data_IF_699278729544
#
_entry.id   IF_699278729544
#
_cell.length_a   1.000
_cell.length_b   1.000
_cell.length_c   1.000
_cell.angle_alpha   90.00
_cell.angle_beta   90.00
_cell.angle_gamma   90.00
#
_symmetry.space_group_name_H-M   'P 1'
#
loop_
_entity.id
_entity.type
_entity.pdbx_description
1 polymer ?
#
# COMPACT_ATOMS: atom_id res chain seq x y z
N UNK A 1 -40.79 -30.26 -7.03
CA UNK A 1 -39.85 -29.12 -6.20
C UNK A 1 -38.60 -29.73 -6.69
N UNK A 2 -38.06 -29.34 -7.86
CA UNK A 2 -36.74 -29.68 -8.12
C UNK A 2 -35.58 -29.29 -7.33
N UNK A 3 -34.90 -29.71 -6.17
CA UNK A 3 -33.50 -29.16 -5.11
C UNK A 3 -32.54 -28.76 -6.42
N UNK A 4 -31.78 -27.57 -6.30
CA UNK A 4 -30.99 -27.32 -7.13
C UNK A 4 -29.95 -27.34 -6.02
N UNK A 5 -29.53 -28.28 -6.37
CA UNK A 5 -28.31 -28.53 -5.19
C UNK A 5 -27.03 -27.69 -6.46
N UNK A 6 -26.98 -26.32 -5.51
CA UNK A 6 -25.66 -26.06 -5.96
C UNK A 6 -24.92 -25.62 -5.28
N UNK A 7 -23.69 -26.36 -5.61
CA UNK A 7 -22.43 -27.16 -4.38
C UNK A 7 -22.02 -25.06 -3.59
N UNK A 8 -21.93 -25.49 -2.50
CA UNK A 8 -21.55 -24.55 -1.36
C UNK A 8 -20.05 -24.39 -1.94
N UNK A 9 -19.75 -23.36 -2.44
CA UNK A 9 -18.15 -23.31 -2.12
C UNK A 9 -17.67 -22.95 -0.91
N UNK A 10 -16.81 -24.00 -0.20
CA UNK A 10 -16.15 -23.47 1.29
C UNK A 10 -15.15 -22.67 0.57
N UNK A 11 -15.14 -21.61 0.87
CA UNK A 11 -14.26 -20.57 0.64
C UNK A 11 -12.75 -20.81 1.67
N UNK A 12 -11.96 -21.51 1.02
CA UNK A 12 -10.48 -21.53 1.90
C UNK A 12 -10.49 -20.50 2.32
N UNK A 13 -9.21 -20.64 2.93
CA UNK A 13 -8.31 -19.11 3.56
C UNK A 13 -7.74 -17.95 2.38
N UNK A 14 -7.90 -16.89 2.80
CA UNK A 14 -7.80 -15.90 2.17
C UNK A 14 -6.31 -15.65 2.35
N UNK A 15 -5.72 -14.48 2.19
CA UNK A 15 -4.96 -13.36 3.12
C UNK A 15 -5.20 -12.42 3.91
N UNK A 16 -4.49 -12.35 4.98
CA UNK A 16 -5.01 -11.50 6.23
C UNK A 16 -5.02 -10.06 5.54
N UNK A 17 -5.86 -9.43 5.81
CA UNK A 17 -6.28 -7.98 5.61
C UNK A 17 -4.83 -7.08 5.96
N UNK A 18 -4.49 -7.21 7.27
CA UNK A 18 -2.99 -7.21 7.16
C UNK A 18 -1.67 -7.92 6.75
N UNK A 19 -0.85 -7.42 6.06
CA UNK A 19 0.82 -7.90 6.24
C UNK A 19 1.73 -7.59 7.24
N UNK A 20 2.84 -8.36 7.35
CA UNK A 20 3.44 -7.80 8.39
C UNK A 20 5.13 -6.92 7.63
N UNK A 21 4.99 -5.68 7.80
CA UNK A 21 6.13 -5.03 7.60
C UNK A 21 7.70 -5.53 7.92
N UNK A 22 8.73 -5.93 7.09
CA UNK A 22 10.03 -6.69 7.79
C UNK A 22 10.61 -5.30 7.15
N UNK A 23 10.55 -4.92 5.98
CA UNK A 23 11.55 -3.72 5.55
C UNK A 23 10.99 -2.29 4.30
N UNK A 24 10.85 -1.71 4.93
CA UNK A 24 10.08 -0.62 3.39
C UNK A 24 11.06 -0.50 2.50
N UNK A 25 12.06 -1.03 2.39
CA UNK A 25 13.56 -0.71 1.29
C UNK A 25 13.64 1.28 1.34
N UNK A 26 14.56 1.12 0.57
CA UNK A 26 14.35 3.06 -0.06
C UNK A 26 14.55 3.28 -1.51
N UNK A 27 14.16 4.26 -1.94
CA UNK A 27 14.14 5.15 -3.64
C UNK A 27 12.95 4.63 -4.34
N UNK A 28 11.76 4.54 -3.07
CA UNK A 28 10.37 4.49 -4.37
C UNK A 28 9.97 5.35 -5.32
N UNK A 29 10.09 5.83 -5.59
CA UNK A 29 9.41 7.51 -6.96
C UNK A 29 8.18 7.36 -7.29
N UNK A 30 7.79 5.96 -7.08
CA UNK A 30 6.67 5.59 -7.86
C UNK A 30 6.02 4.08 -7.35
N UNK A 31 4.42 4.23 -7.20
CA UNK A 31 3.77 3.42 -7.05
C UNK A 31 4.41 1.74 -7.19
N UNK A 32 5.22 0.82 -6.41
CA UNK A 32 5.63 -0.80 -6.55
C UNK A 32 4.59 -1.75 -6.91
N UNK A 33 4.39 -2.42 -8.04
CA UNK A 33 3.41 -4.01 -8.27
C UNK A 33 4.04 -4.48 -7.31
N UNK A 34 2.76 -5.31 -6.39
CA UNK A 34 2.80 -5.85 -4.87
C UNK A 34 1.93 -7.12 -6.03
N UNK A 35 2.71 -8.23 -5.86
CA UNK A 35 2.23 -9.66 -6.20
C UNK A 35 2.14 -10.78 -5.12
N UNK A 36 1.23 -11.33 -5.05
CA UNK A 36 1.15 -12.69 -4.33
C UNK A 36 1.43 -13.70 -4.93
N UNK A 37 2.36 -14.51 -4.94
CA UNK A 37 1.87 -16.36 -5.08
C UNK A 37 0.47 -16.94 -5.00
N UNK A 38 0.52 -17.71 -6.53
CA UNK A 38 -0.79 -18.50 -6.96
C UNK A 38 -1.17 -19.61 -5.32
N UNK A 39 -2.63 -19.23 -5.08
CA UNK A 39 -2.99 -20.44 -4.55
C UNK A 39 -3.19 -21.58 -4.50
N UNK A 40 -2.70 -22.87 -3.66
CA UNK A 40 -2.96 -24.35 -4.33
C UNK A 40 -3.63 -24.94 -4.46
N UNK A 41 -4.99 -24.61 -4.58
CA UNK A 41 -6.45 -24.97 -4.94
C UNK A 41 -6.25 -24.38 -6.42
N UNK A 42 -6.54 -25.26 -7.47
CA UNK A 42 -6.59 -24.67 -8.66
C UNK A 42 -7.67 -23.68 -8.93
N UNK A 43 -8.44 -23.77 -8.43
CA UNK A 43 -9.86 -22.79 -8.61
C UNK A 43 -9.59 -21.78 -7.81
N UNK A 44 -8.44 -21.58 -7.22
CA UNK A 44 -8.79 -20.16 -5.65
C UNK A 44 -7.85 -19.52 -6.56
N UNK A 45 -8.42 -18.09 -5.89
CA UNK A 45 -8.10 -16.63 -6.42
C UNK A 45 -7.17 -16.11 -6.21
N UNK A 46 -5.84 -15.49 -6.77
CA UNK A 46 -5.08 -15.06 -6.02
C UNK A 46 -5.46 -13.48 -5.57
N UNK A 47 -5.01 -13.22 -4.21
CA UNK A 47 -4.69 -12.02 -3.36
C UNK A 47 -3.83 -10.70 -4.07
N UNK A 48 -4.72 -9.84 -4.32
CA UNK A 48 -4.36 -8.15 -4.88
C UNK A 48 -3.98 -7.38 -3.72
N UNK A 49 -3.16 -7.06 -3.67
CA UNK A 49 -2.70 -5.34 -3.20
C UNK A 49 -2.10 -4.22 -3.94
N UNK A 50 -2.07 -3.26 -2.84
CA UNK A 50 -1.54 -1.89 -3.11
C UNK A 50 -0.41 -1.35 -2.34
N UNK A 51 0.48 -1.00 -3.10
CA UNK A 51 1.80 -0.79 -1.84
C UNK A 51 1.53 0.55 -2.11
N UNK A 52 1.60 1.32 0.07
CA UNK A 52 1.42 2.58 -0.26
C UNK A 52 3.16 3.34 0.24
N UNK A 53 3.59 4.29 -0.49
CA UNK A 53 4.78 4.78 -0.14
C UNK A 53 4.74 6.13 1.11
N UNK A 54 5.47 5.61 1.92
CA UNK A 54 5.86 6.93 2.78
C UNK A 54 6.94 7.52 3.34
N UNK A 55 7.24 8.43 4.13
CA UNK A 55 8.88 9.04 4.40
C UNK A 55 9.01 9.73 3.17
N UNK A 56 8.20 10.99 2.69
CA UNK A 56 8.38 11.99 1.49
C UNK A 56 8.88 13.20 2.42
N UNK A 57 9.90 13.70 1.53
CA UNK A 57 10.25 15.60 1.80
C UNK A 57 9.54 16.17 0.89
N UNK A 58 10.07 17.10 1.71
CA UNK A 58 9.44 18.81 1.49
C UNK A 58 10.68 19.41 0.92
N UNK A 59 10.35 20.63 0.19
CA UNK A 59 11.51 20.90 0.15
C UNK A 59 11.96 22.05 1.37
N UNK A 60 13.51 21.93 1.37
CA UNK A 60 13.60 22.48 2.58
C UNK A 60 14.29 24.19 2.27
N UNK A 61 15.26 24.37 1.29
CA UNK A 61 16.01 25.48 0.96
C UNK A 61 16.33 25.56 -0.44
N UNK A 62 16.39 26.37 -1.25
CA UNK A 62 16.92 26.58 -2.83
C UNK A 62 17.93 27.39 -2.65
N UNK A 63 19.02 27.33 -2.91
CA UNK A 63 20.11 28.26 -3.06
C UNK A 63 21.14 27.88 -4.82
N UNK A 64 21.54 29.19 -4.98
CA UNK A 64 22.03 29.23 -6.24
C UNK A 64 23.87 29.27 -6.09
N UNK A 65 24.09 28.66 -7.36
CA UNK A 65 25.68 28.81 -7.50
C UNK A 65 26.20 28.61 -8.73
N UNK A 66 26.30 29.07 -9.74
CA UNK A 66 26.65 30.89 -9.34
C UNK A 66 25.04 31.39 -9.20
N UNK A 67 25.04 32.10 -8.99
CA UNK A 67 23.88 33.54 -9.38
C UNK A 67 23.39 33.85 -10.25
N UNK A 68 24.38 33.80 -11.36
CA UNK A 68 23.99 34.78 -12.68
C UNK A 68 24.29 36.26 -12.51
N UNK A 69 23.42 36.56 -13.98
CA UNK A 69 23.48 38.41 -13.86
C UNK A 69 21.82 38.74 -14.94
N UNK A 70 21.41 40.06 -14.55
CA UNK A 70 20.47 40.46 -15.38
C UNK A 70 19.31 40.18 -15.57
N UNK A 71 19.39 39.91 -14.27
CA UNK A 71 17.43 39.32 -13.97
C UNK A 71 16.87 40.57 -13.23
N UNK A 72 15.43 40.23 -13.66
CA UNK A 72 14.60 41.51 -13.35
C UNK A 72 13.64 41.29 -12.32
N UNK A 73 12.58 42.00 -12.18
CA UNK A 73 11.60 42.04 -10.77
C UNK A 73 10.23 41.21 -11.86
N UNK A 74 10.43 40.59 -12.93
CA UNK A 74 10.03 39.76 -13.90
C UNK A 74 10.27 38.12 -12.99
N UNK A 75 11.58 37.91 -12.52
CA UNK A 75 11.97 36.72 -12.58
C UNK A 75 10.98 35.94 -11.52
N UNK A 76 11.26 34.68 -12.10
CA UNK A 76 10.28 33.76 -10.69
C UNK A 76 11.00 32.28 -10.75
N UNK A 77 10.38 31.10 -10.00
CA UNK A 77 10.81 29.79 -9.90
C UNK A 77 10.14 29.36 -10.14
N UNK A 78 10.43 28.06 -10.69
CA UNK A 78 9.64 26.87 -10.91
C UNK A 78 10.41 25.76 -10.49
N UNK A 79 9.77 24.66 -9.65
CA UNK A 79 10.06 23.62 -8.77
C UNK A 79 9.55 22.39 -9.81
N UNK A 80 10.47 21.46 -9.98
CA UNK A 80 9.50 20.14 -10.48
C UNK A 80 8.68 19.60 -9.69
N UNK A 81 7.47 18.82 -10.63
CA UNK A 81 6.31 18.24 -9.24
C UNK A 81 7.36 17.23 -8.67
N UNK A 82 6.10 16.83 -7.39
CA UNK A 82 7.14 15.57 -7.07
C UNK A 82 6.65 14.19 -7.16
N UNK A 83 7.87 13.05 -7.11
CA UNK A 83 7.91 11.83 -7.62
C UNK A 83 6.78 11.33 -7.59
N UNK A 84 5.37 11.28 -6.52
CA UNK A 84 4.53 10.90 -6.06
C UNK A 84 3.65 11.74 -6.37
N UNK A 85 2.69 11.51 -7.09
CA UNK A 85 1.98 11.79 -8.00
C UNK A 85 0.26 12.24 -6.92
N UNK A 86 0.17 11.89 -6.15
CA UNK A 86 -0.40 12.28 -4.76
C UNK A 86 0.38 13.88 -4.05
N UNK A 87 1.86 13.71 -4.91
CA UNK A 87 2.45 14.56 -3.30
C UNK A 87 1.89 16.02 -4.21
N UNK A 88 2.40 17.08 -3.08
CA UNK A 88 1.71 18.47 -3.08
C UNK A 88 3.34 19.64 -3.78
N UNK A 89 3.38 20.42 -5.23
CA UNK A 89 4.32 20.51 -5.46
C UNK A 89 4.71 21.81 -4.50
N UNK A 90 5.94 22.09 -3.95
CA UNK A 90 6.52 23.18 -3.39
C UNK A 90 6.50 24.20 -4.31
N UNK A 91 6.39 25.78 -3.53
CA UNK A 91 6.62 26.97 -3.93
C UNK A 91 7.57 27.29 -3.39
N UNK A 92 8.05 28.70 -4.04
CA UNK A 92 8.81 29.43 -3.67
C UNK A 92 9.27 31.26 -4.74
N UNK A 93 9.58 31.63 -3.84
CA UNK A 93 10.14 33.04 -4.54
C UNK A 93 11.30 33.42 -4.45
N UNK A 94 11.86 34.19 -5.82
CA UNK A 94 13.05 34.55 -6.12
C UNK A 94 13.55 35.88 -5.62
N UNK A 95 14.43 36.32 -4.41
CA UNK A 95 15.22 37.52 -4.39
C UNK A 95 16.50 38.22 -5.18
N UNK A 96 15.82 38.97 -6.25
CA UNK A 96 16.60 39.52 -6.98
C UNK A 96 17.46 40.28 -6.34
N UNK A 97 19.15 41.15 -6.36
CA UNK A 97 19.65 41.71 -5.53
C UNK A 97 19.43 43.25 -6.18
N UNK A 98 20.12 44.37 -6.19
CA UNK A 98 20.03 45.83 -6.46
C UNK A 98 21.21 45.54 -7.92
N UNK A 99 22.26 44.75 -8.29
CA UNK A 99 23.08 44.51 -9.22
C UNK A 99 22.76 43.42 -10.25
N UNK A 100 21.15 42.87 -10.19
CA UNK A 100 20.43 42.08 -11.09
C UNK A 100 20.66 41.00 -10.86
N UNK A 101 21.50 40.28 -9.98
CA UNK A 101 22.10 39.02 -9.68
C UNK A 101 20.89 37.83 -8.27
N UNK A 102 20.79 36.94 -8.26
CA UNK A 102 20.13 35.96 -7.57
C UNK A 102 20.74 35.78 -6.18
N UNK A 103 19.94 36.91 -5.57
CA UNK A 103 20.39 36.86 -3.83
C UNK A 103 20.03 35.78 -3.23
N UNK A 104 19.27 34.96 -3.69
CA UNK A 104 18.48 33.75 -2.70
C UNK A 104 17.13 33.64 -3.35
N UNK A 105 16.53 32.46 -2.56
CA UNK A 105 15.03 31.97 -2.77
C UNK A 105 14.27 32.24 -1.25
N UNK A 106 13.21 32.00 -1.08
CA UNK A 106 12.14 32.25 -0.73
C UNK A 106 11.10 31.09 -0.65
N UNK A 107 11.15 29.74 0.13
CA UNK A 107 10.19 28.46 -0.11
C UNK A 107 8.99 28.84 0.78
N UNK A 108 7.86 29.07 -0.29
CA UNK A 108 6.76 29.62 0.45
C UNK A 108 5.82 28.59 0.33
N UNK A 109 6.20 27.45 0.02
CA UNK A 109 5.20 26.05 0.66
C UNK A 109 6.37 24.88 0.10
N UNK A 110 6.43 24.04 1.34
CA UNK A 110 7.43 22.96 1.32
C UNK A 110 7.05 22.13 0.15
N UNK A 111 5.78 21.76 -0.14
CA UNK A 111 5.16 20.81 -0.14
C UNK A 111 5.44 18.91 -0.41
N UNK A 112 5.22 18.33 -0.67
CA UNK A 112 5.42 17.48 -0.13
C UNK A 112 5.72 15.91 -1.48
N UNK A 113 5.70 15.06 -1.00
CA UNK A 113 5.49 13.76 -1.98
C UNK A 113 6.85 13.45 -2.91
N UNK A 114 8.00 14.13 -2.14
CA UNK A 114 9.68 14.13 -2.86
C UNK A 114 10.02 13.50 -2.56
N UNK A 115 11.11 12.28 -3.19
CA UNK A 115 11.35 10.99 -2.72
C UNK A 115 12.99 11.12 -3.33
N UNK A 116 12.92 12.32 -4.69
CA UNK A 116 14.47 12.67 -4.68
C UNK A 116 14.44 13.74 -5.07
N UNK A 117 15.36 14.66 -5.29
CA UNK A 117 15.46 16.27 -4.99
C UNK A 117 15.06 16.68 -6.57
N UNK A 118 14.11 17.56 -6.54
CA UNK A 118 13.51 18.15 -7.32
C UNK A 118 14.45 19.38 -8.25
N UNK A 119 13.94 19.43 -9.54
CA UNK A 119 14.70 20.43 -10.35
C UNK A 119 14.37 21.97 -10.00
N UNK A 120 15.11 22.59 -10.25
CA UNK A 120 14.93 24.36 -10.18
C UNK A 120 15.33 24.86 -10.70
N UNK A 121 14.25 25.95 -11.24
CA UNK A 121 14.71 26.57 -12.89
C UNK A 121 13.97 27.99 -12.15
N UNK A 122 15.17 29.01 -12.88
CA UNK A 122 14.56 30.57 -12.93
C UNK A 122 14.05 30.81 -14.03
N UNK A 123 13.29 31.57 -13.92
CA UNK A 123 13.00 32.17 -15.37
C UNK A 123 12.62 33.33 -15.46
N UNK A 124 13.27 33.95 -16.04
CA UNK A 124 12.86 35.68 -16.28
C UNK A 124 12.30 35.78 -17.37
N UNK A 125 10.68 36.31 -17.19
CA UNK A 125 10.10 37.26 -18.37
C UNK A 125 10.25 38.16 -19.39
N UNK A 126 11.59 38.87 -19.09
CA UNK A 126 11.78 40.52 -19.44
C UNK A 126 12.24 40.01 -20.87
N UNK A 127 11.84 40.20 -21.85
CA UNK A 127 12.35 40.91 -22.88
C UNK A 127 14.16 40.57 -23.21
N UNK A 128 14.56 40.86 -22.31
CA UNK A 128 16.24 40.96 -22.36
C UNK A 128 16.63 39.71 -21.36
N UNK A 129 16.03 38.38 -20.62
CA UNK A 129 16.18 38.19 -19.60
C UNK A 129 17.63 37.70 -18.89
N UNK A 130 17.57 37.65 -18.14
CA UNK A 130 18.68 36.89 -16.83
C UNK A 130 19.29 35.69 -16.99
N UNK A 131 20.51 35.11 -17.47
CA UNK A 131 20.99 34.53 -17.11
C UNK A 131 21.96 33.78 -16.72
N UNK A 132 22.45 32.38 -16.57
CA UNK A 132 23.34 31.89 -15.71
C UNK A 132 23.25 31.30 -14.26
N UNK A 133 22.17 31.52 -13.99
CA UNK A 133 21.94 31.32 -12.52
C UNK A 133 21.79 29.59 -12.71
N UNK A 134 22.54 28.81 -11.80
CA UNK A 134 21.83 27.53 -11.46
C UNK A 134 21.18 27.00 -9.92
N UNK A 135 20.06 26.98 -9.81
CA UNK A 135 18.93 26.81 -8.50
C UNK A 135 19.33 25.33 -8.37
N UNK A 136 19.44 25.27 -7.25
CA UNK A 136 19.64 23.53 -6.32
C UNK A 136 18.89 23.70 -4.95
N UNK A 137 17.54 22.94 -4.98
CA UNK A 137 17.04 22.46 -3.65
C UNK A 137 17.83 21.51 -3.03
N UNK A 138 17.36 21.95 -1.51
CA UNK A 138 17.45 20.72 -0.52
C UNK A 138 16.39 20.35 -0.52
N UNK A 139 16.21 18.57 0.54
CA UNK A 139 14.93 17.97 0.82
C UNK A 139 15.40 18.05 2.46
N UNK A 140 14.01 18.03 3.38
CA UNK A 140 13.65 17.64 4.31
C UNK A 140 13.92 16.49 4.43
N UNK A 141 15.23 15.92 5.37
CA UNK A 141 15.24 14.31 5.99
C UNK A 141 15.73 13.98 4.58
N UNK A 142 17.16 13.13 4.22
CA UNK A 142 17.10 12.31 3.71
C UNK A 142 17.28 11.26 3.21
N UNK A 143 17.47 11.11 5.42
CA UNK A 143 18.24 9.50 5.19
C UNK A 143 17.22 8.13 4.98
N UNK A 144 16.28 8.46 4.84
CA UNK A 144 15.33 7.02 4.09
C UNK A 144 14.20 7.75 3.50
N UNK A 145 14.42 7.98 1.96
CA UNK A 145 12.69 9.16 1.38
C UNK A 145 12.72 7.88 0.64
N UNK A 146 11.19 7.78 0.68
CA UNK A 146 10.65 6.64 -0.61
C UNK A 146 10.44 5.19 -0.06
N UNK A 147 9.69 5.27 1.54
CA UNK A 147 9.67 3.69 1.85
C UNK A 147 8.71 3.35 1.80
N UNK A 148 8.44 1.73 1.28
CA UNK A 148 7.07 0.78 1.82
C UNK A 148 6.28 1.06 2.46
N UNK A 149 5.57 2.09 3.36
CA UNK A 149 5.22 1.66 4.34
C UNK A 149 4.41 0.66 4.78
N UNK A 150 3.54 0.13 3.81
CA UNK A 150 2.33 -0.56 3.87
C UNK A 150 2.04 -1.14 3.05
N UNK A 151 1.28 -2.07 3.13
CA UNK A 151 0.25 -2.90 1.60
C UNK A 151 -1.09 -3.18 1.93
N UNK A 152 -2.13 -2.41 0.91
CA UNK A 152 -3.54 -2.50 1.28
C UNK A 152 -3.91 -3.80 0.78
N UNK A 153 -4.13 -4.78 1.35
CA UNK A 153 -4.71 -6.04 0.62
C UNK A 153 -6.15 -5.66 0.36
N UNK A 154 -6.83 -5.41 -0.99
CA UNK A 154 -7.47 -5.17 -2.05
C UNK A 154 -7.91 -6.19 -2.32
N UNK A 155 -7.61 -7.60 -2.42
CA UNK A 155 -8.74 -8.40 -2.21
C UNK A 155 -7.84 -9.77 -1.55
N UNK A 156 -7.97 -10.69 -0.53
CA UNK A 156 -8.17 -11.47 0.33
C UNK A 156 -7.32 -12.58 -0.20
N UNK A 157 -8.18 -12.47 -1.79
CA UNK A 157 -8.01 -13.70 -2.30
C UNK A 157 -8.78 -15.31 -1.97
N UNK A 158 -8.71 -16.58 -2.42
CA UNK A 158 -8.94 -17.73 -2.15
C UNK A 158 -8.52 -18.89 -2.55
N UNK A 159 -8.00 -19.66 -1.54
CA UNK A 159 -7.48 -21.17 -2.17
C UNK A 159 -6.20 -21.36 -1.68
N UNK A 160 -6.06 -20.89 -0.84
CA UNK A 160 -4.78 -20.70 0.36
C UNK A 160 -4.60 -21.72 0.99
N UNK A 161 -3.46 -22.63 1.05
CA UNK A 161 -3.29 -23.91 2.25
C UNK A 161 -2.06 -23.36 2.94
N UNK A 162 -1.36 -22.43 2.46
CA UNK A 162 -0.22 -21.67 2.79
C UNK A 162 -0.01 -20.56 2.46
N UNK A 163 0.77 -20.05 3.74
CA UNK A 163 1.73 -19.02 3.62
C UNK A 163 1.33 -18.13 2.20
N UNK A 164 0.93 -17.44 1.01
CA UNK A 164 1.75 -16.76 0.21
C UNK A 164 3.30 -15.81 0.25
N UNK A 165 3.98 -16.44 -0.55
CA UNK A 165 5.06 -15.31 -0.90
C UNK A 165 4.20 -13.85 -1.54
N UNK A 166 5.13 -12.88 -0.68
CA UNK A 166 5.14 -11.28 -1.35
C UNK A 166 5.97 -11.14 -2.39
N UNK A 167 5.81 -10.84 -3.41
CA UNK A 167 7.12 -10.04 -3.96
C UNK A 167 6.74 -8.85 -4.37
N UNK A 168 7.72 -7.67 -4.58
CA UNK A 168 7.08 -6.10 -4.54
C UNK A 168 8.39 -5.97 -5.80
N UNK A 169 8.03 -5.36 -7.08
CA UNK A 169 9.00 -5.16 -8.30
C UNK A 169 8.16 -3.66 -9.00
N UNK A 170 9.24 -3.05 -9.68
CA UNK A 170 9.11 -1.56 -10.29
C UNK A 170 9.20 -0.55 -9.54
N UNK A 171 8.48 0.82 -9.43
CA UNK A 171 8.16 1.84 -8.32
C UNK A 171 10.01 2.27 -8.11
N UNK A 172 10.96 1.95 -8.64
CA UNK A 172 12.25 3.01 -9.17
C UNK A 172 13.28 2.43 -7.71
N UNK A 173 12.50 1.87 -6.47
CA UNK A 173 13.38 1.41 -5.31
C UNK A 173 13.67 -0.02 -5.09
N UNK A 174 14.24 -0.47 -4.02
CA UNK A 174 14.70 -1.74 -3.82
C UNK A 174 14.60 -1.73 -2.08
N UNK A 175 14.14 -3.11 -1.84
CA UNK A 175 15.00 -3.70 -0.14
C UNK A 175 13.32 -3.72 0.12
N UNK A 176 12.21 -3.21 0.18
CA UNK A 176 11.43 -3.50 0.41
C UNK A 176 10.47 -5.38 0.57
N UNK A 177 10.13 -5.48 1.61
CA UNK A 177 10.06 -6.68 1.93
C UNK A 177 8.61 -7.19 3.44
N UNK A 178 7.97 -7.53 3.07
CA UNK A 178 6.79 -8.12 3.71
C UNK A 178 6.14 -9.64 3.65
N UNK A 179 5.51 -10.08 4.71
CA UNK A 179 4.87 -11.31 4.80
C UNK A 179 4.13 -11.55 5.37
N UNK A 180 3.00 -11.92 4.28
CA UNK A 180 2.10 -12.47 4.50
C UNK A 180 1.55 -13.37 6.11
N UNK A 181 -0.20 -12.86 6.01
CA UNK A 181 -0.54 -14.03 7.04
C UNK A 181 -1.82 -14.61 6.69
N UNK A 182 -2.28 -16.34 6.70
CA UNK A 182 -3.78 -16.42 6.53
C UNK A 182 -4.42 -15.89 7.24
N UNK A 183 -5.61 -15.12 6.74
CA UNK A 183 -7.07 -14.96 7.57
C UNK A 183 -7.49 -16.79 8.11
N UNK A 184 -7.85 -16.32 9.49
CA UNK A 184 -8.13 -18.16 10.36
C UNK A 184 -9.81 -17.34 10.35
N UNK A 185 -10.59 -16.81 9.13
CA UNK A 185 -12.00 -16.55 9.09
C UNK A 185 -12.40 -17.67 8.13
N UNK A 186 -12.93 -18.65 8.45
CA UNK A 186 -14.19 -19.80 7.49
C UNK A 186 -15.12 -18.61 7.62
N UNK A 187 -15.44 -17.50 6.11
CA UNK A 187 -16.83 -16.94 5.87
C UNK A 187 -17.71 -18.12 5.01
N UNK A 188 -18.61 -18.39 5.69
CA UNK A 188 -19.23 -19.76 5.35
C UNK A 188 -20.66 -18.59 4.37
N UNK A 189 -20.03 -18.03 3.11
CA UNK A 189 -21.01 -17.12 2.54
C UNK A 189 -21.63 -18.36 1.93
N UNK A 190 -23.75 -18.15 1.98
CA UNK A 190 -24.79 -18.59 1.30
C UNK A 190 -25.98 -18.92 1.66
N UNK A 191 -27.14 -18.82 1.63
CA UNK A 191 -28.67 -19.24 1.68
C UNK A 191 -28.28 -20.77 1.86
N UNK A 192 -27.96 -21.56 2.49
CA UNK A 192 -27.66 -23.07 2.10
C UNK A 192 -27.41 -23.52 3.31
N UNK A 193 -26.49 -23.08 3.71
CA UNK A 193 -25.09 -23.94 4.82
C UNK A 193 -26.56 -24.14 6.44
N UNK A 194 -26.92 -25.61 6.31
CA UNK A 194 -27.74 -25.50 7.85
C UNK A 194 -26.12 -26.02 8.55
N UNK A 195 -26.14 -25.39 9.58
CA UNK A 195 -25.55 -26.33 10.57
C UNK A 195 -26.63 -26.91 11.39
N UNK A 196 -26.76 -27.80 10.86
CA UNK A 196 -28.05 -28.70 11.87
C UNK A 196 -27.29 -29.47 13.30
N UNK A 197 -27.24 -28.48 14.34
CA UNK A 197 -27.09 -29.17 15.67
C UNK A 197 -28.78 -30.15 16.08
N UNK A 198 -28.20 -31.11 16.09
CA UNK A 198 -29.79 -32.33 17.11
C UNK A 198 -28.78 -32.52 18.08
N UNK A 199 -29.65 -32.47 19.34
CA UNK A 199 -28.90 -32.93 20.54
C UNK A 199 -30.04 -32.98 21.83
N UNK A 200 -30.18 -33.73 22.62
CA UNK A 200 -30.96 -34.30 23.95
C UNK A 200 -30.10 -34.34 24.94
N UNK A 201 -30.87 -33.82 25.92
CA UNK A 201 -30.43 -33.98 27.08
C UNK A 201 -30.21 -35.16 27.67
N UNK A 202 -29.39 -36.18 27.73
CA UNK A 202 -28.56 -37.55 27.83
C UNK A 202 -29.30 -37.64 29.72
N UNK A 203 -29.73 -38.88 29.94
CA UNK A 203 -30.21 -39.22 31.58
C UNK A 203 -28.92 -38.86 32.46
N UNK A 204 -27.67 -38.22 31.64
CA UNK A 204 -26.40 -37.77 32.71
C UNK A 204 -26.22 -36.39 32.90
N UNK A 205 -27.16 -35.64 32.08
CA UNK A 205 -27.53 -34.07 31.88
C UNK A 205 -26.14 -33.76 31.08
N UNK A 206 -25.69 -34.57 30.62
CA UNK A 206 -24.91 -34.09 29.17
C UNK A 206 -25.45 -33.74 28.15
N UNK A 207 -24.75 -32.82 27.40
CA UNK A 207 -25.39 -32.28 26.11
C UNK A 207 -24.81 -32.91 25.23
N UNK A 208 -25.29 -33.57 24.03
CA UNK A 208 -24.56 -34.25 23.41
C UNK A 208 -24.95 -33.24 21.81
N UNK A 209 -24.04 -32.97 20.84
CA UNK A 209 -24.10 -32.30 19.80
C UNK A 209 -23.92 -32.99 18.54
N UNK A 210 -24.65 -33.47 18.05
CA UNK A 210 -24.17 -33.80 16.57
C UNK A 210 -23.94 -32.84 15.75
N UNK A 211 -22.87 -33.22 14.93
CA UNK A 211 -22.57 -32.57 13.64
C UNK A 211 -21.93 -32.99 12.05
N UNK A 212 -22.39 -32.63 11.35
CA UNK A 212 -22.50 -33.01 10.18
C UNK A 212 -21.49 -31.75 8.84
N UNK A 213 -20.59 -31.95 8.80
CA UNK A 213 -19.65 -31.40 7.81
C UNK A 213 -19.20 -31.53 6.40
N UNK A 214 -20.03 -31.33 5.40
CA UNK A 214 -19.87 -31.29 3.90
C UNK A 214 -19.41 -30.17 3.34
N UNK A 215 -18.46 -30.36 2.22
CA UNK A 215 -18.09 -29.33 1.52
C UNK A 215 -18.61 -29.47 -0.08
N UNK A 216 -19.51 -29.15 -0.18
CA UNK A 216 -20.52 -29.66 -1.81
C UNK A 216 -21.48 -30.36 -1.89
N UNK A 217 -22.06 -30.64 -2.98
CA UNK A 217 -23.14 -31.92 -3.01
C UNK A 217 -22.31 -33.74 -3.18
N UNK A 218 -21.10 -33.52 -3.46
CA UNK A 218 -20.38 -34.69 -3.79
C UNK A 218 -19.35 -35.20 -2.70
N UNK A 219 -19.12 -34.32 -1.85
CA UNK A 219 -18.15 -34.68 -0.87
C UNK A 219 -18.65 -35.77 0.53
N UNK A 220 -17.97 -36.68 1.07
CA UNK A 220 -18.96 -37.55 1.84
C UNK A 220 -18.41 -36.51 3.13
N UNK A 221 -19.75 -36.62 4.12
CA UNK A 221 -20.06 -35.67 4.91
C UNK A 221 -19.05 -36.36 6.34
N UNK A 222 -18.42 -35.27 6.89
CA UNK A 222 -17.84 -35.62 7.84
C UNK A 222 -18.15 -35.45 9.38
N UNK A 223 -19.00 -36.22 9.72
CA UNK A 223 -19.79 -36.30 10.89
C UNK A 223 -19.17 -36.46 12.44
N UNK A 224 -19.42 -35.78 13.34
CA UNK A 224 -18.77 -36.12 14.80
C UNK A 224 -19.68 -35.75 16.09
N UNK A 225 -19.37 -35.62 17.25
CA UNK A 225 -19.96 -35.17 18.02
C UNK A 225 -19.22 -34.92 19.17
N UNK A 226 -20.14 -33.54 19.53
CA UNK A 226 -19.19 -32.90 20.70
C UNK A 226 -20.18 -33.00 22.19
N UNK A 227 -19.41 -33.34 23.30
CA UNK A 227 -20.37 -33.71 24.43
C UNK A 227 -19.93 -32.76 25.66
N UNK A 228 -20.66 -31.84 25.87
CA UNK A 228 -21.16 -31.41 27.14
C UNK A 228 -21.34 -31.83 28.68
N UNK A 229 -20.62 -32.14 29.33
CA UNK A 229 -20.59 -32.38 30.83
C UNK A 229 -20.92 -31.13 31.39
N UNK A 230 -22.09 -31.33 32.46
CA UNK A 230 -22.16 -30.59 33.65
C UNK A 230 -21.05 -30.85 34.37
N UNK A 231 -20.46 -29.44 34.44
CA UNK A 231 -19.82 -29.64 36.06
C UNK A 231 -20.19 -29.59 37.58
N UNK A 232 -20.22 -30.49 38.06
CA UNK A 232 -20.67 -31.02 39.35
C UNK A 232 -21.11 -29.79 40.38
#
# INVERSE_FOLDING_TARGET
MTAVSGSTQVSTSGVSATVTQVSGGTGYTSVPTVTFSAPEVSTGTTATGTAVIGETAGVLSIASDPDGTGYSDKTTVEITAPDLASGVQATATVVVADDDTIAGFVVTEAGSGYTTTPGVTVVDSDPTPGKGAVATATLTDTAALGLVTHIIVDQAGSGYESVPTISITGGGGSGASFTAALANTVTIAGTGIRLSLSGHQTAGGQIKLAYSVASGDTCEAKRGSITLNKSG
#
